data_IF_619141323160
#
_entry.id   IF_619141323160
#
_cell.length_a   1.000
_cell.length_b   1.000
_cell.length_c   1.000
_cell.angle_alpha   90.00
_cell.angle_beta   90.00
_cell.angle_gamma   90.00
#
_symmetry.space_group_name_H-M   'P 1'
#
loop_
_entity.id
_entity.type
_entity.pdbx_description
1 polymer ?
#
# COMPACT_ATOMS: atom_id res chain seq x y z
N UNK A 1 30.07 44.02 38.08
CA UNK A 1 29.43 42.71 37.94
C UNK A 1 28.54 41.77 36.88
N UNK A 2 29.25 41.53 35.75
CA UNK A 2 28.23 40.53 34.87
C UNK A 2 29.26 39.39 34.23
N UNK A 3 29.24 37.69 34.55
CA UNK A 3 30.14 37.07 34.08
C UNK A 3 29.78 36.38 32.69
N UNK A 4 30.15 35.43 32.34
CA UNK A 4 30.55 35.63 30.61
C UNK A 4 29.52 34.99 29.85
N UNK A 5 29.12 34.97 28.64
CA UNK A 5 28.97 34.04 27.57
C UNK A 5 29.27 32.79 27.30
N UNK A 6 29.17 31.63 27.15
CA UNK A 6 30.18 30.63 26.90
C UNK A 6 29.75 30.27 25.24
N UNK A 7 30.75 30.39 24.47
CA UNK A 7 30.81 29.67 23.39
C UNK A 7 30.06 28.25 22.73
N UNK A 8 29.75 28.22 22.37
CA UNK A 8 28.77 27.37 21.30
C UNK A 8 29.78 26.61 20.18
N UNK A 9 31.09 26.07 19.90
CA UNK A 9 31.72 25.47 18.40
C UNK A 9 30.52 24.63 18.06
N UNK A 10 30.35 25.56 16.78
CA UNK A 10 29.34 24.48 15.98
C UNK A 10 30.22 23.88 15.24
N UNK A 11 30.65 22.59 15.79
CA UNK A 11 31.34 21.38 15.12
C UNK A 11 30.46 21.21 13.84
N UNK A 12 31.17 21.12 12.25
CA UNK A 12 30.87 20.88 11.25
C UNK A 12 30.55 19.46 11.04
N UNK A 13 29.77 19.01 11.14
CA UNK A 13 29.01 17.14 10.53
C UNK A 13 28.79 17.44 9.07
N UNK A 14 30.21 17.17 8.15
CA UNK A 14 29.47 17.05 6.23
C UNK A 14 28.51 15.43 6.22
N UNK A 15 26.74 16.12 6.92
CA UNK A 15 26.10 14.88 6.47
C UNK A 15 25.68 14.61 4.95
N UNK A 16 26.40 13.49 5.11
CA UNK A 16 26.38 13.31 3.03
C UNK A 16 25.03 13.19 2.58
N UNK A 17 24.46 14.39 2.17
CA UNK A 17 23.36 14.23 0.81
C UNK A 17 23.19 12.61 0.40
N UNK A 18 22.25 12.02 0.49
CA UNK A 18 21.91 10.70 0.51
C UNK A 18 20.82 11.09 -0.53
N UNK A 19 21.09 11.07 -1.51
CA UNK A 19 20.10 11.40 -2.51
C UNK A 19 18.85 10.62 -2.14
N UNK A 20 17.87 11.21 -1.58
CA UNK A 20 16.41 10.44 -1.24
C UNK A 20 15.89 10.36 -2.71
N UNK A 21 15.47 8.82 -2.55
CA UNK A 21 15.14 8.65 -4.34
C UNK A 21 13.58 9.28 -4.13
N UNK A 22 13.35 10.08 -5.73
CA UNK A 22 12.15 11.00 -4.93
C UNK A 22 11.22 9.78 -4.80
N UNK A 23 9.64 10.47 -4.14
CA UNK A 23 8.86 9.37 -3.79
C UNK A 23 8.09 8.81 -4.87
N UNK A 24 8.37 7.54 -5.04
CA UNK A 24 8.17 6.55 -6.33
C UNK A 24 6.27 6.46 -6.08
N UNK A 25 5.29 7.60 -6.53
CA UNK A 25 4.29 7.90 -5.95
C UNK A 25 3.94 6.59 -6.11
N UNK A 26 3.38 5.55 -4.54
CA UNK A 26 2.36 4.57 -4.71
C UNK A 26 1.20 4.70 -4.24
N UNK A 27 0.29 4.89 -4.94
CA UNK A 27 -1.41 5.33 -4.65
C UNK A 27 -1.54 3.99 -4.01
N UNK A 28 -1.50 3.52 -3.26
CA UNK A 28 -2.24 2.35 -2.13
C UNK A 28 -1.42 1.79 -0.70
N UNK A 29 -2.08 0.97 -0.56
CA UNK A 29 -0.99 1.18 1.06
C UNK A 29 0.23 0.83 1.13
N UNK A 30 1.07 1.47 2.42
CA UNK A 30 2.16 1.30 2.30
C UNK A 30 2.39 -0.14 3.20
N UNK A 31 3.54 -1.09 2.79
CA UNK A 31 3.59 -2.05 2.98
C UNK A 31 5.22 -2.58 2.33
N UNK A 32 5.98 -3.58 2.78
CA UNK A 32 7.31 -3.98 2.28
C UNK A 32 7.64 -5.07 1.16
N UNK A 33 6.05 -5.51 1.39
CA UNK A 33 6.34 -6.72 0.08
C UNK A 33 6.18 -6.58 -0.85
N UNK A 34 6.92 -7.53 -1.78
CA UNK A 34 6.95 -7.43 -3.11
C UNK A 34 6.78 -8.87 -3.90
N UNK A 35 6.23 -8.97 -5.16
CA UNK A 35 5.57 -8.35 -5.62
C UNK A 35 4.39 -8.13 -5.11
N UNK A 36 4.04 -6.63 -5.60
CA UNK A 36 2.76 -6.02 -4.94
C UNK A 36 1.78 -4.95 -6.06
N UNK A 37 0.59 -5.07 -5.88
CA UNK A 37 -0.15 -3.82 -6.70
C UNK A 37 -1.12 -3.19 -5.87
N UNK A 38 -0.61 -1.60 -5.77
CA UNK A 38 -1.53 -0.53 -5.38
C UNK A 38 -2.02 0.39 -5.80
N UNK A 39 -3.95 0.68 -5.53
CA UNK A 39 -4.56 1.48 -6.55
C UNK A 39 -4.72 1.68 -5.21
N UNK A 40 -5.58 3.31 -5.92
CA UNK A 40 -6.47 4.35 -4.95
C UNK A 40 -7.64 4.38 -5.89
N UNK A 41 -8.49 3.99 -5.35
CA UNK A 41 -10.03 3.82 -5.81
C UNK A 41 -10.92 4.95 -5.36
N UNK A 42 -11.93 5.64 -6.35
CA UNK A 42 -12.94 6.72 -5.72
C UNK A 42 -14.17 5.84 -5.32
N UNK A 43 -14.85 6.29 -4.43
CA UNK A 43 -15.50 5.57 -3.62
C UNK A 43 -17.06 6.41 -4.14
N UNK A 44 -17.93 6.19 -4.88
CA UNK A 44 -18.76 6.85 -4.94
C UNK A 44 -20.33 5.57 -4.04
N UNK A 45 -20.49 6.65 -2.80
CA UNK A 45 -21.23 5.94 -1.78
C UNK A 45 -20.52 4.15 -1.63
N UNK A 46 -21.19 3.64 -2.03
CA UNK A 46 -21.03 1.88 -1.90
C UNK A 46 -20.02 1.60 -3.58
N UNK A 47 -20.01 1.97 -4.38
CA UNK A 47 -19.54 1.68 -5.65
C UNK A 47 -18.13 2.16 -5.66
N UNK A 48 -16.99 1.58 -6.21
CA UNK A 48 -15.81 1.53 -6.19
C UNK A 48 -15.44 1.51 -7.98
N UNK A 49 -14.88 3.12 -7.75
CA UNK A 49 -14.32 3.29 -9.53
C UNK A 49 -13.02 3.15 -9.04
N UNK A 50 -12.39 2.58 -10.26
CA UNK A 50 -10.97 2.26 -10.52
C UNK A 50 -10.37 2.87 -11.87
N UNK A 51 -9.27 3.50 -11.37
CA UNK A 51 -8.70 4.39 -12.07
C UNK A 51 -7.30 3.89 -12.43
N UNK A 52 -6.84 3.68 -13.98
CA UNK A 52 -5.46 3.55 -14.34
C UNK A 52 -4.48 4.31 -13.58
N UNK A 53 -4.29 5.36 -13.78
CA UNK A 53 -3.48 6.63 -13.84
C UNK A 53 -3.39 6.55 -12.20
N UNK A 54 -3.94 5.52 -11.03
CA UNK A 54 -4.08 5.76 -9.79
C UNK A 54 -3.88 4.22 -9.38
N UNK A 55 -3.03 3.84 -10.12
CA UNK A 55 -2.60 2.43 -9.67
C UNK A 55 -0.92 2.42 -10.27
N UNK A 56 -0.47 1.72 -8.95
CA UNK A 56 1.03 0.74 -8.93
C UNK A 56 1.46 -0.30 -8.91
N UNK A 57 1.59 -0.79 -10.08
CA UNK A 57 2.57 -2.11 -9.71
C UNK A 57 3.93 -1.97 -9.27
N UNK A 58 4.61 -2.53 -8.35
CA UNK A 58 5.36 -2.19 -7.70
C UNK A 58 6.29 -4.36 -7.90
N UNK A 59 7.25 -4.00 -8.11
CA UNK A 59 7.84 -5.24 -8.09
C UNK A 59 8.03 -5.83 -9.44
N UNK A 60 9.09 -7.11 -9.16
CA UNK A 60 8.81 -8.32 -10.46
C UNK A 60 7.70 -8.94 -10.47
N UNK A 61 6.96 -8.91 -11.51
CA UNK A 61 5.45 -9.30 -11.73
C UNK A 61 5.43 -10.51 -13.06
N UNK A 62 5.23 -11.96 -13.28
CA UNK A 62 5.29 -12.59 -13.92
C UNK A 62 3.71 -12.72 -14.69
N UNK A 63 3.66 -13.18 -16.44
CA UNK A 63 2.46 -12.79 -16.81
C UNK A 63 1.42 -13.60 -16.51
N UNK A 64 1.38 -14.62 -15.84
CA UNK A 64 1.02 -15.42 -14.98
C UNK A 64 0.08 -14.92 -14.38
N UNK A 65 1.02 -13.94 -13.09
CA UNK A 65 0.65 -13.28 -11.99
C UNK A 65 -0.54 -12.22 -12.47
N UNK A 66 0.22 -11.77 -13.45
CA UNK A 66 -0.73 -10.41 -14.18
C UNK A 66 -2.30 -11.38 -14.89
N UNK A 67 -2.16 -11.88 -15.64
CA UNK A 67 -3.17 -12.61 -16.06
C UNK A 67 -4.29 -12.51 -15.33
N UNK A 68 -3.93 -13.30 -13.68
CA UNK A 68 -4.42 -13.98 -12.76
C UNK A 68 -5.20 -12.63 -11.57
N UNK A 69 -4.21 -11.40 -11.98
CA UNK A 69 -4.56 -10.12 -11.08
C UNK A 69 -5.53 -9.15 -11.78
N UNK A 70 -5.79 -9.47 -13.31
CA UNK A 70 -6.90 -9.06 -14.28
C UNK A 70 -7.75 -9.68 -13.84
N UNK A 71 -7.91 -11.43 -13.76
CA UNK A 71 -9.46 -12.33 -13.50
C UNK A 71 -9.82 -11.75 -12.15
N UNK A 72 -8.66 -11.76 -10.90
CA UNK A 72 -9.61 -11.42 -9.51
C UNK A 72 -9.88 -10.70 -9.17
N UNK A 73 -9.61 -9.19 -9.51
CA UNK A 73 -9.15 -7.61 -10.01
C UNK A 73 -11.04 -6.92 -9.58
N UNK A 74 -11.94 -7.75 -10.35
CA UNK A 74 -13.48 -7.36 -10.63
C UNK A 74 -13.70 -7.82 -9.17
N UNK A 75 -14.02 -9.10 -9.43
CA UNK A 75 -14.15 -9.60 -8.11
C UNK A 75 -14.14 -9.52 -6.45
N UNK A 76 -12.77 -8.30 -6.64
CA UNK A 76 -11.73 -7.88 -4.86
C UNK A 76 -13.11 -6.58 -5.10
N UNK A 77 -12.82 -6.19 -6.21
CA UNK A 77 -13.90 -4.60 -6.21
C UNK A 77 -15.44 -5.14 -5.86
N UNK A 78 -16.02 -5.94 -6.13
CA UNK A 78 -17.66 -6.44 -5.83
C UNK A 78 -17.26 -6.45 -4.38
N UNK A 79 -16.52 -7.84 -3.75
CA UNK A 79 -16.18 -7.66 -2.47
C UNK A 79 -16.07 -6.76 -1.31
N UNK A 80 -15.31 -5.57 -2.04
CA UNK A 80 -14.68 -4.41 -1.49
C UNK A 80 -16.23 -3.32 -1.42
N UNK A 81 -16.87 -3.31 -2.14
CA UNK A 81 -18.28 -2.52 -2.46
C UNK A 81 -19.12 -3.15 -1.31
N UNK A 82 -19.15 -4.60 -1.25
CA UNK A 82 -20.03 -5.38 -0.55
C UNK A 82 -19.66 -5.23 1.15
N UNK A 83 -18.38 -4.95 1.43
CA UNK A 83 -17.76 -4.51 2.56
C UNK A 83 -17.99 -2.98 2.60
N UNK A 84 -18.31 -2.34 2.21
CA UNK A 84 -18.93 -0.67 2.21
C UNK A 84 -20.31 -0.99 2.47
N UNK A 85 -21.02 -1.83 2.05
CA UNK A 85 -22.61 -1.87 2.11
C UNK A 85 -22.79 -2.33 3.21
N UNK A 86 -21.70 -3.54 4.23
CA UNK A 86 -22.50 -3.79 5.47
C UNK A 86 -21.89 -3.19 6.40
N UNK A 87 -21.10 -1.55 5.75
CA UNK A 87 -20.37 -0.86 7.18
C UNK A 87 -19.25 -1.30 7.50
N UNK A 88 -18.31 -2.44 7.03
CA UNK A 88 -17.61 -3.11 7.74
C UNK A 88 -16.18 -2.34 7.18
N UNK A 89 -16.69 -1.85 5.87
CA UNK A 89 -15.56 -0.78 5.51
C UNK A 89 -16.48 0.35 5.47
N UNK A 90 -15.75 1.53 6.34
CA UNK A 90 -16.29 3.10 6.43
C UNK A 90 -15.94 4.07 5.97
N UNK A 91 -16.64 5.08 5.55
CA UNK A 91 -15.17 5.83 4.47
C UNK A 91 -14.78 7.18 5.56
N UNK A 92 -15.17 6.95 6.46
CA UNK A 92 -15.09 8.07 7.98
C UNK A 92 -14.24 7.40 9.09
N UNK A 93 -14.14 6.23 9.37
CA UNK A 93 -13.05 5.27 9.85
C UNK A 93 -11.89 4.92 9.41
N UNK A 94 -10.87 4.80 9.69
CA UNK A 94 -9.96 4.72 9.52
C UNK A 94 -9.60 2.72 10.22
N UNK A 95 -10.16 1.67 9.17
CA UNK A 95 -10.15 0.42 9.63
C UNK A 95 -9.57 -0.46 8.39
N UNK A 96 -8.63 -1.23 8.36
CA UNK A 96 -8.00 -1.81 7.29
C UNK A 96 -8.75 -3.20 7.08
N UNK A 97 -9.28 -3.77 6.43
CA UNK A 97 -9.61 -4.83 6.10
C UNK A 97 -8.69 -5.74 5.38
N UNK A 98 -9.09 -7.01 5.29
CA UNK A 98 -8.00 -8.28 4.48
C UNK A 98 -8.80 -8.87 3.86
N UNK A 99 -8.96 -9.16 2.32
CA UNK A 99 -9.67 -9.95 1.53
C UNK A 99 -8.85 -10.85 1.06
N UNK A 100 -9.14 -12.27 1.06
CA UNK A 100 -7.82 -13.93 0.37
C UNK A 100 -9.26 -13.84 -0.79
N UNK A 101 -8.77 -13.49 -2.18
CA UNK A 101 -9.83 -14.66 -3.05
C UNK A 101 -8.86 -14.69 -4.12
N UNK A 102 -8.71 -15.80 -4.66
CA UNK A 102 -8.23 -16.55 -6.45
C UNK A 102 -6.89 -16.40 -5.66
N UNK A 103 -5.91 -16.49 -4.81
CA UNK A 103 -4.67 -16.55 -4.96
C UNK A 103 -3.64 -15.73 -4.58
N UNK A 104 -5.12 -14.54 -4.18
CA UNK A 104 -4.32 -13.48 -3.62
C UNK A 104 -4.98 -12.79 -2.71
N UNK A 105 -3.77 -11.77 -1.78
CA UNK A 105 -4.08 -11.39 -0.38
C UNK A 105 -3.97 -9.85 -1.00
N UNK A 106 -5.76 -9.03 -0.87
CA UNK A 106 -6.10 -7.45 -0.81
C UNK A 106 -6.33 -6.84 0.61
N UNK A 107 -5.23 -6.10 0.91
CA UNK A 107 -5.83 -5.16 2.21
C UNK A 107 -6.21 -3.76 1.60
N UNK A 108 -7.37 -3.30 1.99
CA UNK A 108 -7.96 -1.99 1.53
C UNK A 108 -8.38 -1.20 3.17
N UNK A 109 -8.36 0.17 3.05
CA UNK A 109 -8.60 1.45 4.08
C UNK A 109 -8.60 2.67 3.16
N UNK A 110 -10.05 3.15 3.86
CA UNK A 110 -10.41 4.17 3.42
C UNK A 110 -9.39 5.15 3.74
N UNK A 111 -8.82 4.97 4.81
CA UNK A 111 -7.91 6.24 5.95
C UNK A 111 -8.73 7.37 6.01
N UNK A 112 -10.14 7.25 6.43
CA UNK A 112 -10.97 8.29 6.82
C UNK A 112 -10.91 9.31 5.38
N UNK A 113 -10.79 8.97 4.49
CA UNK A 113 -10.27 10.02 3.38
C UNK A 113 -12.12 10.60 2.67
N UNK A 114 -13.21 10.14 3.18
CA UNK A 114 -14.27 10.40 3.02
C UNK A 114 -14.77 10.48 1.49
N UNK A 115 -13.77 9.99 0.84
CA UNK A 115 -13.79 9.35 -0.71
C UNK A 115 -13.17 8.42 -1.39
N UNK A 116 -12.04 7.76 -0.89
CA UNK A 116 -10.90 7.11 -1.78
C UNK A 116 -11.18 5.58 -0.66
N UNK A 117 -10.93 4.91 -1.17
CA UNK A 117 -9.81 3.32 -0.50
C UNK A 117 -8.64 3.07 -1.25
N UNK A 118 -7.44 3.06 -0.62
CA UNK A 118 -6.44 3.01 -0.76
C UNK A 118 -6.32 0.66 -0.34
N UNK A 119 -5.87 0.10 -1.70
CA UNK A 119 -6.32 -1.38 -1.61
C UNK A 119 -4.48 -1.54 -1.82
N UNK A 120 -3.98 -2.63 -1.28
CA UNK A 120 -2.75 -3.19 -2.01
C UNK A 120 -3.22 -4.58 -2.08
N UNK A 121 -2.95 -5.40 -3.31
CA UNK A 121 -2.98 -6.98 -4.03
C UNK A 121 -1.50 -7.47 -3.80
N UNK A 122 -1.19 -8.18 -2.83
CA UNK A 122 -0.41 -9.40 -3.06
C UNK A 122 -0.34 -10.66 -3.59
N UNK A 123 0.30 -10.97 -4.82
CA UNK A 123 -0.55 -12.48 -4.51
C UNK A 123 0.34 -13.08 -3.27
N UNK A 124 -0.35 -14.43 -3.15
CA UNK A 124 -0.33 -15.40 -2.33
C UNK A 124 0.79 -16.05 -3.10
N UNK A 125 2.12 -15.66 -2.71
CA UNK A 125 3.47 -16.02 -3.08
C UNK A 125 3.49 -17.39 -1.98
N UNK A 126 3.63 -18.40 -2.20
CA UNK A 126 3.59 -19.53 -1.27
C UNK A 126 4.23 -19.35 -0.29
N UNK A 127 3.72 -19.31 0.59
CA UNK A 127 4.85 -18.86 2.19
C UNK A 127 5.27 -20.19 2.44
N UNK A 128 5.84 -20.85 1.16
CA UNK A 128 6.40 -22.61 2.29
C UNK A 128 7.66 -22.74 0.91
N UNK A 129 8.65 -21.51 1.20
CA UNK A 129 9.74 -21.27 0.32
C UNK A 129 11.14 -20.48 1.45
N UNK A 130 11.16 -21.45 2.66
CA UNK A 130 12.40 -21.47 3.39
C UNK A 130 13.56 -22.11 2.22
N UNK A 131 14.41 -21.64 1.87
CA UNK A 131 15.46 -22.41 1.58
C UNK A 131 16.97 -21.18 2.26
N UNK A 132 17.08 -21.88 3.47
CA UNK A 132 17.83 -21.23 4.13
C UNK A 132 17.94 -21.82 5.98
N UNK A 133 18.27 -23.20 5.76
CA UNK A 133 19.30 -23.66 7.01
C UNK A 133 19.91 -24.66 6.31
N UNK A 134 20.76 -24.64 5.61
CA UNK A 134 21.95 -26.24 5.86
C UNK A 134 22.97 -25.37 5.70
N UNK A 135 23.48 -24.85 6.56
CA UNK A 135 25.29 -24.71 7.14
C UNK A 135 25.44 -25.30 8.62
#
# INVERSE_FOLDING_TARGET
MTTPHPTCSATHHPELQTLTPLPRISWGLPRDISPRFGARLIQSRYRLDFLSDRASLIGEWSQIQIAKLDQVFPEIIKALEAKLLTGELDAQRQHCITIQHGGVTCEADTLGSHGYVYLVICPATNMDANPGSKA
#
